data_IF_486598630329
#
_entry.id   IF_486598630329
#
_cell.length_a   1.000
_cell.length_b   1.000
_cell.length_c   1.000
_cell.angle_alpha   90.00
_cell.angle_beta   90.00
_cell.angle_gamma   90.00
#
_symmetry.space_group_name_H-M   'P 1'
#
loop_
_entity.id
_entity.type
_entity.pdbx_description
1 polymer ?
#
# COMPACT_ATOMS: atom_id res chain seq x y z
N UNK A 1 -12.05 -13.06 -11.67
CA UNK A 1 -11.19 -13.68 -12.57
C UNK A 1 -11.09 -12.53 -13.12
N UNK A 2 -12.24 -11.36 -13.68
CA UNK A 2 -12.43 -9.93 -14.50
C UNK A 2 -10.95 -9.12 -13.61
N UNK A 3 -10.86 -8.87 -12.54
CA UNK A 3 -9.63 -8.37 -11.99
C UNK A 3 -8.29 -8.75 -12.19
N UNK A 4 -7.94 -9.87 -12.56
CA UNK A 4 -6.43 -10.48 -12.71
C UNK A 4 -5.68 -9.88 -13.43
N UNK A 5 -6.25 -8.85 -14.81
CA UNK A 5 -4.91 -7.83 -15.44
C UNK A 5 -5.26 -6.94 -14.77
N UNK A 6 -5.81 -6.56 -14.05
CA UNK A 6 -5.20 -4.99 -13.56
C UNK A 6 -4.39 -5.69 -12.10
N UNK A 7 -4.39 -7.18 -11.29
CA UNK A 7 -3.93 -7.40 -10.76
C UNK A 7 -2.21 -7.81 -10.87
N UNK A 8 -2.34 -8.11 -12.22
CA UNK A 8 -0.86 -8.67 -12.73
C UNK A 8 -0.66 -7.47 -13.34
N UNK A 9 -0.92 -6.43 -13.76
CA UNK A 9 -0.40 -5.21 -14.38
C UNK A 9 0.01 -4.33 -13.54
N UNK A 10 -0.33 -4.40 -12.13
CA UNK A 10 -0.25 -3.25 -11.11
C UNK A 10 1.31 -4.29 -10.47
N UNK A 11 1.30 -5.44 -10.44
CA UNK A 11 2.20 -6.49 -9.76
C UNK A 11 3.42 -6.46 -10.48
N UNK A 12 3.29 -5.86 -11.90
CA UNK A 12 4.57 -5.99 -12.81
C UNK A 12 5.04 -4.55 -12.82
N UNK A 13 4.04 -3.30 -12.63
CA UNK A 13 4.48 -2.07 -12.42
C UNK A 13 5.72 -1.87 -11.18
N UNK A 14 5.38 -2.28 -9.93
CA UNK A 14 5.38 -2.67 -8.64
C UNK A 14 6.75 -3.55 -8.73
N UNK A 15 6.61 -4.47 -9.03
CA UNK A 15 8.43 -5.65 -9.33
C UNK A 15 9.21 -4.03 -10.53
N UNK A 16 8.50 -3.64 -11.98
CA UNK A 16 10.14 -2.81 -12.51
C UNK A 16 10.58 -1.59 -11.45
N UNK A 17 9.61 -1.18 -10.72
CA UNK A 17 10.10 0.09 -9.75
C UNK A 17 11.17 -0.43 -9.05
N UNK A 18 10.83 -1.37 -8.07
CA UNK A 18 11.64 -2.04 -7.28
C UNK A 18 12.72 -2.23 -7.25
N UNK A 19 12.87 -2.69 -9.04
CA UNK A 19 13.79 -2.84 -9.86
C UNK A 19 14.87 -1.68 -9.88
N UNK A 20 14.37 -0.57 -10.11
CA UNK A 20 14.60 0.69 -10.25
C UNK A 20 15.26 1.27 -9.19
N UNK A 21 14.72 1.24 -7.85
CA UNK A 21 15.10 2.08 -6.97
C UNK A 21 16.41 2.15 -6.10
N UNK A 22 17.48 2.63 -6.75
CA UNK A 22 18.87 2.81 -6.04
C UNK A 22 18.77 4.13 -6.19
N UNK A 23 20.24 4.28 -5.07
CA UNK A 23 20.93 5.33 -5.02
C UNK A 23 21.14 6.62 -6.34
N UNK A 24 20.27 7.83 -6.40
CA UNK A 24 20.64 8.86 -7.29
C UNK A 24 19.73 8.66 -8.39
N UNK A 25 19.21 7.79 -8.05
CA UNK A 25 17.69 7.96 -8.93
C UNK A 25 16.48 8.70 -8.34
N UNK A 26 15.74 9.63 -9.67
CA UNK A 26 15.43 10.44 -9.15
C UNK A 26 13.56 9.61 -8.90
N UNK A 27 12.98 10.30 -7.61
CA UNK A 27 11.55 10.34 -7.28
C UNK A 27 10.37 10.32 -9.01
N UNK A 28 10.48 11.76 -9.80
CA UNK A 28 10.24 11.92 -10.85
C UNK A 28 10.18 10.66 -11.93
N UNK A 29 11.58 10.18 -11.55
CA UNK A 29 11.80 9.07 -13.09
C UNK A 29 11.18 8.22 -12.54
N UNK A 30 10.75 7.20 -11.71
CA UNK A 30 9.62 6.59 -10.84
C UNK A 30 8.27 6.64 -10.93
N UNK A 31 7.91 8.07 -11.01
CA UNK A 31 6.50 8.19 -11.72
C UNK A 31 6.64 8.28 -13.14
N UNK A 32 7.38 8.55 -13.78
CA UNK A 32 8.02 8.85 -15.03
C UNK A 32 7.76 6.94 -16.15
N UNK A 33 8.18 6.32 -15.34
CA UNK A 33 8.14 4.84 -15.81
C UNK A 33 6.70 4.23 -15.55
N UNK A 34 6.09 4.47 -14.43
CA UNK A 34 4.81 4.05 -13.87
C UNK A 34 3.81 4.55 -15.05
N UNK A 35 3.91 5.52 -15.37
CA UNK A 35 3.52 6.56 -16.48
C UNK A 35 3.39 5.83 -17.63
N UNK A 36 5.11 5.73 -18.27
CA UNK A 36 5.04 4.95 -19.18
C UNK A 36 4.13 3.70 -19.47
N UNK A 37 4.09 2.61 -18.44
CA UNK A 37 3.93 1.77 -18.21
C UNK A 37 2.33 1.63 -18.50
N UNK A 38 1.90 2.57 -18.00
CA UNK A 38 0.14 2.77 -18.30
C UNK A 38 -0.38 3.15 -19.59
N UNK A 39 0.20 3.71 -20.46
CA UNK A 39 0.25 3.79 -21.25
C UNK A 39 0.35 2.72 -22.41
N UNK A 40 1.84 2.39 -22.37
CA UNK A 40 2.28 0.83 -22.97
C UNK A 40 0.99 0.06 -23.16
N UNK A 41 0.30 -0.12 -21.66
CA UNK A 41 -0.78 -1.35 -21.61
C UNK A 41 -2.12 -1.03 -22.10
N UNK A 42 -2.49 0.47 -22.00
CA UNK A 42 -3.47 0.99 -22.60
C UNK A 42 -4.42 0.94 -20.95
N UNK A 43 -3.61 0.97 -20.38
CA UNK A 43 -4.55 0.98 -18.59
C UNK A 43 -4.71 2.62 -17.88
N UNK A 44 -5.88 3.27 -17.56
CA UNK A 44 -5.88 4.23 -16.44
C UNK A 44 -5.48 4.42 -15.03
N UNK A 45 -4.59 5.84 -15.05
CA UNK A 45 -4.17 5.57 -13.90
C UNK A 45 -5.67 6.48 -12.81
N UNK A 46 -5.18 5.54 -11.34
CA UNK A 46 -6.22 5.84 -10.46
C UNK A 46 -5.93 6.85 -9.87
N UNK A 47 -4.76 7.60 -9.76
CA UNK A 47 -4.16 8.49 -9.13
C UNK A 47 -4.24 10.42 -9.95
N UNK A 48 -4.57 10.51 -10.87
CA UNK A 48 -3.68 11.35 -11.65
C UNK A 48 -4.85 12.24 -11.22
N UNK A 49 -5.85 11.91 -11.14
CA UNK A 49 -6.98 13.38 -11.18
C UNK A 49 -8.11 12.86 -10.02
N UNK A 50 -7.40 11.91 -9.40
CA UNK A 50 -7.84 11.74 -7.83
C UNK A 50 -8.09 13.10 -6.78
N UNK A 51 -9.03 13.31 -6.71
CA UNK A 51 -9.76 14.75 -5.90
C UNK A 51 -10.69 14.11 -5.03
N UNK A 52 -10.55 13.76 -3.72
CA UNK A 52 -12.05 13.93 -2.44
C UNK A 52 -11.82 14.95 -1.88
N UNK A 53 -12.70 15.23 -1.11
CA UNK A 53 -13.44 16.18 -0.44
C UNK A 53 -12.28 17.08 0.03
N UNK A 54 -11.10 16.23 1.11
CA UNK A 54 -10.69 16.45 1.37
C UNK A 54 -9.18 17.11 1.14
N UNK A 55 -9.27 16.96 0.13
CA UNK A 55 -7.82 17.22 -0.53
C UNK A 55 -7.93 18.56 -1.11
N UNK A 56 -7.09 19.29 -1.32
CA UNK A 56 -6.59 20.91 -1.78
C UNK A 56 -6.82 21.03 -3.25
N UNK A 57 -6.18 19.79 -3.99
CA UNK A 57 -5.79 19.97 -5.37
C UNK A 57 -5.81 18.39 -5.95
N UNK A 58 -6.10 18.03 -7.35
CA UNK A 58 -5.97 16.76 -7.54
C UNK A 58 -4.46 15.91 -7.38
N UNK A 59 -4.24 14.90 -7.21
CA UNK A 59 -2.97 14.10 -6.85
C UNK A 59 -2.19 14.57 -7.93
N UNK A 60 -1.98 14.86 -9.31
CA UNK A 60 -1.49 14.85 -10.63
C UNK A 60 -0.46 14.27 -10.40
N UNK A 61 -0.44 12.96 -9.99
CA UNK A 61 1.06 11.78 -9.89
C UNK A 61 0.00 10.53 -10.27
N UNK A 62 1.08 9.78 -10.96
CA UNK A 62 0.48 8.28 -11.32
C UNK A 62 0.91 7.36 -10.40
N UNK A 63 1.80 7.67 -9.20
CA UNK A 63 2.60 6.99 -8.21
C UNK A 63 2.99 7.55 -7.27
N UNK A 64 2.78 6.98 -6.08
CA UNK A 64 2.76 7.28 -4.64
C UNK A 64 4.13 6.93 -4.19
N UNK A 65 4.97 7.93 -3.80
CA UNK A 65 6.35 7.69 -3.11
C UNK A 65 6.54 8.77 -1.94
N UNK A 66 6.65 7.75 -0.73
CA UNK A 66 6.95 7.78 0.48
C UNK A 66 8.28 7.55 0.81
N UNK A 67 8.95 8.62 1.54
CA UNK A 67 10.67 7.89 1.63
C UNK A 67 10.82 8.62 3.31
N UNK A 68 11.76 7.72 3.91
CA UNK A 68 11.74 8.05 5.40
C UNK A 68 10.48 7.82 5.71
N UNK A 69 10.76 9.77 6.54
CA UNK A 69 9.31 10.05 7.26
C UNK A 69 7.82 10.36 6.92
N UNK A 70 8.07 9.99 5.31
CA UNK A 70 6.92 10.09 4.66
C UNK A 70 6.64 8.85 4.66
N UNK A 71 4.74 8.14 5.12
CA UNK A 71 4.64 6.86 5.11
C UNK A 71 3.46 6.60 4.43
N UNK A 72 2.84 7.04 3.63
CA UNK A 72 1.86 7.21 2.73
C UNK A 72 1.48 8.37 2.10
N UNK A 73 0.98 8.41 0.95
CA UNK A 73 0.41 9.43 -0.22
C UNK A 73 1.55 10.41 -1.07
N UNK A 74 2.95 9.87 -0.29
CA UNK A 74 4.20 10.65 -0.83
C UNK A 74 3.94 11.46 -2.46
N UNK A 75 3.54 12.83 -2.68
CA UNK A 75 4.12 13.09 -3.97
C UNK A 75 5.64 12.87 -4.57
N UNK A 76 5.69 12.37 -5.49
CA UNK A 76 6.65 12.45 -6.35
C UNK A 76 7.07 13.71 -6.42
N UNK A 77 8.83 13.97 -6.38
CA UNK A 77 8.79 15.78 -6.32
C UNK A 77 10.47 15.39 -6.75
N UNK A 78 11.14 16.36 -7.19
CA UNK A 78 12.99 16.41 -7.44
C UNK A 78 13.67 16.18 -5.99
N UNK A 79 13.60 14.68 -6.38
CA UNK A 79 14.53 13.98 -5.07
C UNK A 79 15.38 13.06 -5.47
N UNK A 80 16.71 13.14 -5.34
CA UNK A 80 17.65 11.68 -5.99
C UNK A 80 17.47 11.00 -4.24
N UNK A 81 17.08 9.93 -5.14
CA UNK A 81 16.93 8.55 -3.72
C UNK A 81 18.79 8.86 -2.73
N UNK A 82 19.06 8.83 -1.82
CA UNK A 82 19.99 8.91 -1.08
C UNK A 82 20.19 7.48 -0.07
N UNK A 83 21.50 7.19 -0.30
CA UNK A 83 21.67 6.22 0.57
C UNK A 83 21.39 5.74 2.11
N UNK A 84 20.59 4.44 2.38
CA UNK A 84 19.99 3.91 3.53
C UNK A 84 18.13 4.88 3.05
N UNK A 85 17.98 5.18 2.22
CA UNK A 85 16.66 5.78 2.39
C UNK A 85 15.76 4.60 2.35
N UNK A 86 14.48 4.67 2.70
CA UNK A 86 13.55 3.75 3.02
C UNK A 86 12.42 4.31 2.18
N UNK A 87 11.99 3.39 0.95
CA UNK A 87 11.49 4.00 0.03
C UNK A 87 10.31 3.49 -0.03
N UNK A 88 8.66 3.76 0.17
CA UNK A 88 7.64 2.62 -0.41
C UNK A 88 6.82 3.59 -1.28
N UNK A 89 6.88 2.93 -2.43
CA UNK A 89 6.30 2.72 -3.58
C UNK A 89 4.57 2.42 -3.59
N UNK A 90 3.54 2.98 -3.78
CA UNK A 90 2.05 2.78 -3.89
C UNK A 90 1.56 2.75 -5.47
N UNK A 91 0.73 2.26 -5.79
CA UNK A 91 0.52 2.22 -7.13
C UNK A 91 -1.22 1.43 -7.31
N UNK A 92 -1.92 2.11 -7.62
CA UNK A 92 -3.24 2.34 -7.94
C UNK A 92 -3.46 1.43 -9.73
N UNK A 93 -3.77 1.43 -10.27
CA UNK A 93 -4.15 1.28 -12.10
C UNK A 93 -6.00 0.38 -12.29
N UNK A 94 -6.46 0.95 -13.24
CA UNK A 94 -7.18 0.38 -13.73
C UNK A 94 -7.17 -0.52 -14.98
N UNK A 95 -7.21 -1.55 -15.35
CA UNK A 95 -7.06 -2.78 -16.76
C UNK A 95 -8.68 -3.01 -16.82
N UNK A 96 -9.29 -2.45 -18.08
CA UNK A 96 -10.21 -3.17 -18.90
C UNK A 96 -11.71 -3.00 -18.07
N UNK A 97 -11.50 -1.30 -17.06
CA UNK A 97 -12.30 -0.78 -16.21
C UNK A 97 -12.98 -1.28 -14.59
N UNK A 98 -11.22 -2.20 -14.46
CA UNK A 98 -11.26 -2.84 -13.03
C UNK A 98 -9.89 -2.42 -12.50
N UNK A 99 -9.68 -1.92 -11.13
CA UNK A 99 -8.64 -1.40 -10.38
C UNK A 99 -8.02 -2.84 -9.90
N UNK A 100 -6.85 -2.68 -9.83
CA UNK A 100 -6.13 -3.17 -7.95
C UNK A 100 -4.92 -2.10 -7.55
N UNK A 101 -4.84 -2.32 -6.46
CA UNK A 101 -4.04 -1.40 -5.75
C UNK A 101 -3.25 -2.47 -5.35
N UNK A 102 -1.45 -1.65 -4.81
CA UNK A 102 -0.39 -2.36 -4.08
C UNK A 102 0.51 -1.73 -3.76
N UNK A 103 1.29 -1.57 -2.47
CA UNK A 103 2.56 -1.13 -1.81
C UNK A 103 3.44 -2.13 -1.89
N UNK A 104 4.88 -1.52 -1.98
CA UNK A 104 6.14 -2.20 -1.57
C UNK A 104 6.90 -0.93 -0.98
N UNK A 105 7.64 -1.68 0.74
CA UNK A 105 8.87 -0.85 0.88
C UNK A 105 9.94 -1.31 0.95
N UNK A 106 10.99 -0.51 0.51
CA UNK A 106 12.83 -1.27 0.37
C UNK A 106 13.55 -0.26 0.56
N UNK A 107 14.98 -0.72 0.58
CA UNK A 107 15.43 0.74 0.99
C UNK A 107 16.95 0.49 0.17
N UNK A 108 17.44 1.64 -0.16
CA UNK A 108 18.15 2.24 -1.45
C UNK A 108 19.42 1.74 -0.78
N UNK A 109 20.27 0.73 -1.22
CA UNK A 109 21.88 0.94 -1.13
C UNK A 109 21.76 -0.01 0.57
N UNK A 110 22.22 0.57 1.27
CA UNK A 110 22.62 -0.20 2.81
C UNK A 110 21.80 0.13 3.51
N UNK A 111 20.96 -0.98 4.54
CA UNK A 111 20.28 -1.01 4.63
C UNK A 111 20.92 -0.92 6.49
N UNK A 112 20.19 0.19 7.59
CA UNK A 112 19.53 -0.51 8.86
C UNK A 112 18.81 -1.37 9.17
N UNK A 113 19.40 -2.46 10.59
CA UNK A 113 18.72 -2.98 10.85
C UNK A 113 17.76 -2.68 11.55
N UNK A 114 17.07 -1.52 12.01
CA UNK A 114 15.66 -1.10 12.51
C UNK A 114 14.78 -1.00 11.21
N UNK A 115 15.54 -0.24 10.34
CA UNK A 115 14.52 0.20 9.07
C UNK A 115 13.95 -1.80 8.32
N UNK A 116 15.06 -2.43 8.44
CA UNK A 116 14.61 -3.95 7.42
C UNK A 116 14.09 -5.04 8.92
N UNK A 117 13.55 -4.56 10.40
CA UNK A 117 12.96 -5.03 10.76
C UNK A 117 11.74 -4.45 11.09
N UNK A 118 11.71 -3.23 10.61
CA UNK A 118 10.30 -2.04 10.19
C UNK A 118 9.65 -2.89 8.92
N UNK A 119 9.98 -3.14 7.75
CA UNK A 119 9.81 -3.48 6.89
C UNK A 119 9.37 -5.29 6.68
N UNK A 120 10.16 -5.79 7.45
CA UNK A 120 9.87 -7.21 7.68
C UNK A 120 8.62 -7.46 8.36
N UNK A 121 8.19 -6.14 9.32
CA UNK A 121 6.63 -6.70 10.32
C UNK A 121 5.90 -5.96 9.90
N UNK A 122 5.86 -5.38 8.66
CA UNK A 122 4.80 -4.24 8.02
C UNK A 122 4.31 -5.67 7.11
N UNK A 123 5.33 -6.46 6.54
CA UNK A 123 5.24 -7.51 5.36
C UNK A 123 4.79 -8.90 6.12
N UNK A 124 5.08 -9.04 7.49
CA UNK A 124 4.23 -9.74 8.19
C UNK A 124 2.90 -10.06 8.50
N UNK A 125 3.28 -8.69 8.95
CA UNK A 125 1.14 -8.58 9.54
C UNK A 125 0.21 -8.29 7.98
N UNK A 126 0.77 -7.38 6.75
CA UNK A 126 0.02 -8.17 5.40
C UNK A 126 -0.04 -9.34 5.67
N UNK A 127 0.66 -10.41 5.99
CA UNK A 127 0.67 -11.90 5.45
C UNK A 127 -0.47 -12.66 6.12
N UNK A 128 -0.19 -12.23 7.36
CA UNK A 128 -1.13 -12.38 8.86
C UNK A 128 -2.38 -11.85 8.35
N UNK A 129 -2.60 -10.44 8.10
CA UNK A 129 -4.07 -10.87 7.20
C UNK A 129 -4.80 -11.37 5.87
N UNK A 130 -4.16 -11.00 5.15
CA UNK A 130 -4.35 -12.00 4.14
C UNK A 130 -4.43 -14.03 4.35
N UNK A 131 -4.02 -14.68 5.34
CA UNK A 131 -4.37 -15.71 5.95
C UNK A 131 -5.96 -15.83 6.69
N UNK A 132 -5.87 -14.56 7.05
CA UNK A 132 -7.36 -14.10 7.49
C UNK A 132 -8.37 -14.18 6.37
N UNK A 133 -8.30 -13.77 5.28
CA UNK A 133 -9.12 -13.02 4.52
C UNK A 133 -9.63 -14.39 3.64
N UNK A 134 -10.51 -15.41 4.65
CA UNK A 134 -11.04 -16.92 4.61
C UNK A 134 -12.24 -16.45 4.41
N UNK A 135 -13.69 -17.12 3.84
CA UNK A 135 -14.71 -16.81 3.28
C UNK A 135 -15.28 -17.62 4.42
N UNK A 136 -15.99 -16.70 5.48
CA UNK A 136 -16.73 -17.16 6.35
C UNK A 136 -15.99 -16.63 8.35
N UNK A 137 -15.28 -16.40 7.91
CA UNK A 137 -14.48 -15.03 8.90
C UNK A 137 -14.91 -14.03 8.70
N UNK A 138 -14.87 -13.24 9.52
CA UNK A 138 -15.32 -11.89 9.40
C UNK A 138 -14.02 -10.44 9.18
N UNK A 139 -14.49 -9.34 9.14
CA UNK A 139 -13.10 -8.04 8.71
C UNK A 139 -12.41 -8.02 9.64
N UNK A 140 -13.27 -8.06 11.43
CA UNK A 140 -12.33 -7.87 12.14
C UNK A 140 -10.92 -9.39 12.11
N UNK A 141 -11.05 -10.02 12.36
CA UNK A 141 -9.94 -11.18 12.15
C UNK A 141 -8.74 -11.09 11.21
N UNK A 142 -9.38 -9.96 9.94
CA UNK A 142 -8.19 -9.72 9.82
C UNK A 142 -7.07 -8.46 10.31
N UNK A 143 -8.27 -7.44 10.65
CA UNK A 143 -7.46 -6.57 11.38
C UNK A 143 -6.62 -6.69 12.72
N UNK A 144 -7.10 -7.58 13.62
CA UNK A 144 -7.17 -8.55 14.70
C UNK A 144 -5.43 -9.01 14.21
N UNK A 145 -5.51 -10.26 13.10
CA UNK A 145 -4.03 -10.40 13.19
C UNK A 145 -3.16 -9.29 12.46
N UNK A 146 -3.37 -8.38 11.96
CA UNK A 146 -2.48 -7.47 11.45
C UNK A 146 -2.26 -6.92 12.38
N UNK A 147 -2.88 -6.33 13.55
CA UNK A 147 -2.56 -5.78 14.83
C UNK A 147 -1.54 -6.54 16.11
N UNK A 148 -2.63 -8.09 16.47
CA UNK A 148 -1.46 -8.57 16.93
C UNK A 148 0.16 -8.70 16.66
N UNK A 149 0.91 -8.51 15.48
CA UNK A 149 1.62 -8.77 14.33
C UNK A 149 2.60 -7.85 15.17
N UNK A 150 1.92 -6.47 14.71
CA UNK A 150 2.33 -4.97 14.97
C UNK A 150 2.75 -5.14 16.33
N UNK A 151 2.05 -5.03 17.54
CA UNK A 151 1.98 -5.22 19.02
C UNK A 151 2.67 -6.22 19.59
N UNK A 152 2.77 -7.34 18.91
CA UNK A 152 3.99 -7.99 19.44
C UNK A 152 5.88 -7.89 19.12
N UNK A 153 5.42 -6.78 18.43
CA UNK A 153 6.98 -6.36 17.48
C UNK A 153 7.52 -4.73 18.09
N UNK A 154 6.32 -4.39 18.75
CA UNK A 154 6.33 -3.32 19.70
C UNK A 154 6.06 -2.05 18.89
N UNK A 155 5.62 -2.50 18.03
CA UNK A 155 4.62 -1.09 17.06
C UNK A 155 3.42 -0.61 17.74
N UNK A 156 3.23 0.67 17.43
CA UNK A 156 1.93 1.04 17.71
C UNK A 156 0.83 1.01 15.83
N UNK A 157 -0.63 1.11 15.90
CA UNK A 157 -0.98 0.73 15.16
C UNK A 157 -1.84 2.25 14.48
N UNK A 158 -2.08 3.09 13.64
CA UNK A 158 -2.81 3.97 13.72
C UNK A 158 -3.87 3.19 13.03
N UNK A 159 -5.29 4.05 13.52
CA UNK A 159 -6.16 3.30 12.96
C UNK A 159 -7.20 4.86 12.20
N UNK A 160 -6.44 5.70 11.74
CA UNK A 160 -6.64 6.61 10.53
C UNK A 160 -7.14 6.16 9.16
N UNK A 161 -5.95 5.35 9.01
CA UNK A 161 -6.09 5.14 7.25
C UNK A 161 -5.89 3.54 7.49
N UNK A 162 -5.86 2.37 6.72
CA UNK A 162 -6.15 0.98 6.01
C UNK A 162 -6.56 0.96 4.94
N UNK A 163 -6.79 -0.27 4.91
CA UNK A 163 -7.50 -0.90 3.51
C UNK A 163 -9.01 -0.84 3.08
N UNK A 164 -9.67 -1.41 1.93
CA UNK A 164 -10.90 -1.04 1.29
C UNK A 164 -11.68 -1.44 0.64
N UNK A 165 -12.47 -1.91 0.16
CA UNK A 165 -12.56 -2.28 -1.22
C UNK A 165 -12.55 -2.00 -2.05
N UNK A 166 -12.14 -2.94 -3.21
CA UNK A 166 -11.62 -2.56 -4.43
C UNK A 166 -12.33 -3.35 -5.95
N UNK A 167 -12.62 -2.10 -6.84
CA UNK A 167 -13.34 -3.18 -7.54
C UNK A 167 -13.63 -2.36 -8.85
N UNK A 168 -14.80 -1.58 -9.35
CA UNK A 168 -14.80 -0.54 -10.65
C UNK A 168 -14.43 0.58 -10.33
N UNK A 169 -14.02 1.28 -8.56
CA UNK A 169 -13.59 1.92 -8.13
C UNK A 169 -12.41 1.63 -7.61
N UNK A 170 -11.59 2.50 -7.09
CA UNK A 170 -10.32 2.63 -6.26
C UNK A 170 -10.26 2.32 -4.75
N UNK A 171 -11.64 3.27 -4.12
CA UNK A 171 -11.77 2.95 -2.69
C UNK A 171 -13.14 2.81 -2.58
N UNK A 172 -13.73 1.37 -1.71
CA UNK A 172 -14.85 1.24 -2.06
C UNK A 172 -15.22 0.66 -0.82
N UNK A 173 -16.25 0.03 -0.36
CA UNK A 173 -16.93 -0.43 0.82
C UNK A 173 -15.99 -1.79 1.10
N UNK A 174 -15.98 -2.50 2.16
CA UNK A 174 -15.94 -2.17 3.92
C UNK A 174 -14.26 -1.36 3.40
N UNK A 175 -14.26 -0.31 4.42
CA UNK A 175 -13.12 0.01 5.37
C UNK A 175 -12.49 -1.04 6.25
N UNK A 176 -11.20 -1.62 6.10
CA UNK A 176 -10.05 -2.55 6.66
C UNK A 176 -9.02 -2.09 7.54
N UNK A 177 -9.55 -1.95 8.68
CA UNK A 177 -8.63 -1.27 9.46
C UNK A 177 -7.06 -2.04 9.86
N UNK A 178 -5.64 -1.45 10.39
CA UNK A 178 -5.13 -2.41 10.28
C UNK A 178 -5.20 -2.89 11.86
N UNK A 179 -5.50 -2.87 13.31
CA UNK A 179 -5.90 -3.06 13.87
C UNK A 179 -7.72 -3.27 14.43
N UNK A 180 -8.01 -4.35 15.16
CA UNK A 180 -9.60 -4.64 15.47
C UNK A 180 -9.90 -5.88 16.61
N UNK A 181 -11.11 -6.31 16.72
CA UNK A 181 -11.37 -7.41 17.50
C UNK A 181 -11.28 -8.50 16.54
N UNK A 182 -11.15 -9.79 16.69
CA UNK A 182 -11.56 -10.96 16.00
C UNK A 182 -13.10 -11.00 16.48
N UNK A 183 -13.69 -11.93 15.23
CA UNK A 183 -15.17 -12.12 15.61
C UNK A 183 -16.31 -11.13 15.41
N UNK A 184 -15.68 -9.86 14.91
CA UNK A 184 -16.14 -8.44 14.55
C UNK A 184 -16.81 -7.84 13.22
N UNK A 185 -17.57 -7.22 12.86
CA UNK A 185 -17.37 -6.25 11.36
C UNK A 185 -18.22 -7.65 10.39
N UNK A 186 -18.32 -7.30 9.15
CA UNK A 186 -19.22 -7.63 8.14
C UNK A 186 -18.16 -8.71 7.82
N UNK A 187 -18.99 -10.07 7.35
CA UNK A 187 -18.96 -11.59 7.06
C UNK A 187 -18.08 -11.84 5.85
N UNK A 188 -16.99 -11.99 5.75
CA UNK A 188 -16.69 -12.54 4.60
C UNK A 188 -17.27 -12.87 3.95
N UNK A 189 -17.14 -13.31 2.43
CA UNK A 189 -17.86 -13.75 1.73
C UNK A 189 -16.99 -14.14 -0.37
N UNK A 190 -17.39 -14.94 -1.19
CA UNK A 190 -16.47 -15.09 -1.94
C UNK A 190 -17.20 -14.17 -2.93
N UNK A 191 -16.39 -13.79 -3.59
CA UNK A 191 -16.41 -12.38 -4.22
C UNK A 191 -16.45 -10.85 -3.92
N UNK A 192 -15.68 -11.00 -2.88
CA UNK A 192 -15.39 -9.33 -1.99
C UNK A 192 -13.48 -9.66 -2.55
N UNK A 193 -13.21 -8.32 -2.91
CA UNK A 193 -12.27 -8.11 -3.17
C UNK A 193 -11.88 -6.73 -2.19
N UNK A 194 -10.95 -7.02 -1.62
CA UNK A 194 -9.95 -5.60 -0.82
C UNK A 194 -8.33 -5.66 -0.83
N UNK A 195 -8.19 -4.04 -0.61
CA UNK A 195 -6.78 -3.96 -0.07
C UNK A 195 -7.08 -4.28 1.32
N UNK A 196 -5.76 -5.23 1.22
CA UNK A 196 -4.90 -5.10 2.73
C UNK A 196 -3.90 -4.53 2.70
N UNK A 197 -3.99 -3.69 3.73
CA UNK A 197 -2.42 -2.51 3.23
C UNK A 197 -1.83 -1.67 5.15
N UNK A 198 -1.66 -3.02 5.76
CA UNK A 198 -0.39 -2.71 6.70
C UNK A 198 0.60 -1.47 6.85
N UNK A 199 0.66 -0.44 7.33
CA UNK A 199 1.61 0.42 7.21
C UNK A 199 2.30 0.73 9.02
N UNK A 200 3.50 1.07 9.09
CA UNK A 200 3.66 1.36 10.47
C UNK A 200 4.94 2.45 9.73
N UNK A 201 4.85 3.43 11.61
CA UNK A 201 6.01 4.15 11.78
C UNK A 201 6.96 3.38 13.14
N UNK A 202 7.99 4.15 13.06
CA UNK A 202 8.98 3.17 14.07
C UNK A 202 8.86 3.42 15.21
N UNK A 203 8.17 4.36 15.81
CA UNK A 203 8.51 4.94 16.99
C UNK A 203 6.92 6.12 17.60
N UNK A 204 6.11 5.77 16.68
CA UNK A 204 4.49 6.57 16.97
C UNK A 204 3.47 5.96 16.05
N UNK A 205 2.46 6.81 16.74
CA UNK A 205 1.00 6.53 15.24
C UNK A 205 0.56 7.50 15.34
N UNK A 206 1.46 8.61 15.49
CA UNK A 206 0.72 10.28 14.59
C UNK A 206 1.39 10.26 13.72
N UNK A 207 0.35 10.86 13.34
CA UNK A 207 0.67 11.83 11.59
C UNK A 207 0.13 13.55 11.46
N UNK A 208 1.01 13.73 10.70
CA UNK A 208 0.66 15.22 10.02
C UNK A 208 0.59 14.84 8.21
N UNK A 209 -0.22 15.76 8.40
CA UNK A 209 -0.58 16.21 6.50
C UNK A 209 0.86 17.41 6.11
N UNK A 210 1.67 17.17 5.30
CA UNK A 210 2.45 17.91 4.91
C UNK A 210 2.12 19.19 4.02
N UNK A 211 2.36 20.42 3.58
CA UNK A 211 2.31 21.47 2.70
C UNK A 211 1.88 21.01 1.38
N UNK A 212 2.18 20.06 1.01
CA UNK A 212 1.76 19.89 -0.20
C UNK A 212 0.14 19.25 -0.46
N UNK A 213 -0.61 19.53 0.81
CA UNK A 213 -1.55 18.91 1.13
C UNK A 213 -1.75 17.13 0.97
N UNK A 214 -0.88 16.33 0.62
CA UNK A 214 -0.95 14.78 0.34
C UNK A 214 -0.21 14.11 0.78
N UNK A 215 0.87 14.46 1.40
CA UNK A 215 2.21 13.24 2.20
C UNK A 215 1.70 13.34 3.37
N UNK A 216 1.64 12.48 3.89
CA UNK A 216 1.64 12.10 5.28
C UNK A 216 2.79 11.96 6.16
N UNK A 217 3.28 12.58 6.91
CA UNK A 217 4.49 12.15 7.80
C UNK A 217 4.35 11.75 9.08
N UNK A 218 5.36 11.05 9.55
CA UNK A 218 5.68 10.63 11.13
C UNK A 218 5.54 12.20 12.01
N UNK A 219 4.73 12.05 12.93
CA UNK A 219 4.58 13.26 13.34
C UNK A 219 6.08 13.68 14.59
N UNK A 220 6.93 12.44 14.49
CA UNK A 220 8.06 12.69 15.51
C UNK A 220 9.56 12.07 14.66
N UNK A 221 9.26 12.52 13.20
CA UNK A 221 10.04 12.16 12.45
C UNK A 221 10.70 10.74 11.95
N UNK A 222 9.99 10.33 12.47
CA UNK A 222 10.58 8.27 12.38
C UNK A 222 10.27 7.52 10.76
N UNK A 223 10.92 6.70 10.60
CA UNK A 223 10.78 6.25 9.33
C UNK A 223 9.70 5.96 9.15
N UNK A 224 8.70 5.30 7.78
CA UNK A 224 7.71 4.77 7.46
C UNK A 224 7.90 3.76 7.03
N UNK A 225 7.08 2.33 7.25
CA UNK A 225 6.88 1.24 5.78
C UNK A 225 5.26 1.07 5.71
N UNK A 226 5.14 0.84 4.21
CA UNK A 226 3.67 0.17 3.91
C UNK A 226 4.10 -0.83 3.21
N UNK A 227 2.95 -2.02 2.86
CA UNK A 227 2.74 -3.22 2.69
C UNK A 227 1.31 -3.52 2.22
N UNK A 228 1.00 -3.95 0.67
CA UNK A 228 -0.07 -4.14 0.27
C UNK A 228 -0.49 -5.00 -0.51
N UNK A 229 -1.73 -5.79 -0.85
CA UNK A 229 -2.23 -6.30 -2.10
C UNK A 229 -3.40 -6.17 -2.29
N UNK A 230 -4.22 -6.28 -3.01
CA UNK A 230 -5.16 -6.33 -3.69
C UNK A 230 -5.72 -7.65 -3.44
N UNK A 231 -6.53 -8.34 -2.57
CA UNK A 231 -6.67 -10.16 -2.02
C UNK A 231 -8.48 -10.11 -2.51
N UNK A 232 -8.58 -11.01 -2.85
CA UNK A 232 -9.67 -11.64 -3.32
C UNK A 232 -10.05 -12.65 -2.52
N UNK A 233 -11.25 -12.57 -1.65
CA UNK A 233 -11.81 -13.81 -0.94
C UNK A 233 -12.50 -14.68 -1.99
N UNK A 234 -12.41 -16.18 -2.09
CA UNK A 234 -12.59 -16.98 -2.60
C UNK A 234 -13.22 -18.02 -1.78
N UNK A 235 -14.12 -18.99 -2.56
CA UNK A 235 -14.09 -20.77 -1.86
C UNK A 235 -12.82 -21.63 -1.21
N UNK A 236 -12.00 -21.09 -2.10
CA UNK A 236 -10.46 -22.30 -1.95
C UNK A 236 -9.69 -21.46 -0.96
N UNK A 237 -10.35 -20.35 -0.06
CA UNK A 237 -9.35 -19.10 0.18
C UNK A 237 -9.27 -17.83 -0.08
N UNK A 238 -7.80 -16.99 0.49
CA UNK A 238 -7.79 -15.87 -0.34
C UNK A 238 -6.62 -15.74 -1.49
N UNK A 239 -6.71 -15.18 -2.65
CA UNK A 239 -6.34 -15.26 -3.78
C UNK A 239 -5.79 -13.52 -3.65
N UNK A 240 -4.18 -13.43 -3.55
CA UNK A 240 -3.69 -12.53 -3.89
C UNK A 240 -3.58 -12.30 -5.69
N UNK A 241 -4.36 -11.27 -5.93
CA UNK A 241 -4.57 -10.28 -7.37
C UNK A 241 -3.09 -9.80 -7.90
N UNK A 242 -2.57 -9.01 -7.01
CA UNK A 242 -1.22 -8.32 -7.05
C UNK A 242 -0.24 -9.03 -6.59
N UNK A 243 0.20 -10.54 -6.39
CA UNK A 243 1.08 -11.28 -6.25
C UNK A 243 2.44 -11.06 -7.52
N UNK A 244 3.33 -10.22 -6.46
CA UNK A 244 4.28 -10.11 -7.36
C UNK A 244 5.81 -11.50 -7.40
N UNK A 245 6.50 -11.88 -8.43
CA UNK A 245 7.38 -13.06 -8.43
C UNK A 245 8.50 -12.38 -7.53
N UNK A 246 8.83 -13.49 -6.91
CA UNK A 246 9.86 -13.41 -5.56
C UNK A 246 11.23 -12.85 -6.09
#
# INVERSE_FOLDING_TARGET
EAMRPAGAFVASVLARLRDEIAVGVNLLELDAIAHRMIRERGAESCYIDYHPSFGAMPFGKVLCTSVNDAVLHGLPFDYPIREGDVVSVDFAAAVDGWVADSALTVVAGKALEPDLRLIATTERALEAGIAQAVAGNKLGDISAAIGEVCEAAGYSVNLDFGGHGVGRTMHGDPHVPNNGRAGRGMKLRPGLVIAIEPWLLATTDKLYTDEDGWTLRSADGSHGAHSEHTVAITEDGPLILTQRAA
#
